data_IF_588636252979
#
_entry.id   IF_588636252979
#
_cell.length_a   1.000
_cell.length_b   1.000
_cell.length_c   1.000
_cell.angle_alpha   90.00
_cell.angle_beta   90.00
_cell.angle_gamma   90.00
#
_symmetry.space_group_name_H-M   'P 1'
#
loop_
_entity.id
_entity.type
_entity.pdbx_description
1 polymer ?
#
# COMPACT_ATOMS: atom_id res chain seq x y z
N UNK A 1 24.62 -21.54 -3.32
CA UNK A 1 25.86 -21.45 -2.86
C UNK A 1 25.84 -20.13 -2.87
N UNK A 2 25.66 -19.34 -1.77
CA UNK A 2 25.69 -17.96 -2.11
C UNK A 2 26.70 -16.78 -1.40
N UNK A 3 27.87 -17.24 -1.55
CA UNK A 3 28.95 -16.38 -0.59
C UNK A 3 28.73 -16.85 1.08
N UNK A 4 29.72 -16.09 1.78
CA UNK A 4 30.14 -16.81 2.87
C UNK A 4 29.01 -15.95 3.49
N UNK A 5 28.71 -16.12 5.01
CA UNK A 5 27.66 -15.39 6.31
C UNK A 5 27.67 -13.83 6.18
N UNK A 6 28.91 -13.40 6.73
CA UNK A 6 28.92 -12.60 6.37
C UNK A 6 29.28 -11.40 5.56
N UNK A 7 29.06 -12.17 4.30
CA UNK A 7 29.32 -10.80 3.06
C UNK A 7 27.74 -10.80 2.57
N UNK A 8 26.95 -12.26 2.68
CA UNK A 8 25.33 -11.97 2.37
C UNK A 8 24.95 -11.02 3.18
N UNK A 9 25.01 -11.13 4.78
CA UNK A 9 24.19 -10.45 5.61
C UNK A 9 24.49 -8.78 5.17
N UNK A 10 26.04 -8.63 4.91
CA UNK A 10 26.12 -7.23 4.81
C UNK A 10 25.68 -6.40 3.67
N UNK A 11 25.55 -7.63 2.58
CA UNK A 11 24.74 -6.95 1.32
C UNK A 11 23.24 -6.83 1.47
N UNK A 12 23.13 -8.06 2.14
CA UNK A 12 21.42 -7.90 2.31
C UNK A 12 21.41 -6.59 3.39
N UNK A 13 21.69 -6.12 4.67
CA UNK A 13 21.57 -5.03 5.36
C UNK A 13 21.72 -3.79 4.29
N UNK A 14 22.74 -3.67 3.71
CA UNK A 14 22.71 -2.49 2.59
C UNK A 14 21.65 -2.50 1.71
N UNK A 15 21.30 -3.67 1.30
CA UNK A 15 19.43 -3.60 0.30
C UNK A 15 18.83 -3.22 1.27
N UNK A 16 18.67 -3.28 2.54
CA UNK A 16 17.28 -3.14 3.42
C UNK A 16 17.74 -1.38 3.74
N UNK A 17 18.58 -1.08 4.15
CA UNK A 17 19.08 0.40 4.46
C UNK A 17 18.77 1.54 3.19
N UNK A 18 18.96 0.61 2.40
CA UNK A 18 18.66 2.03 0.97
C UNK A 18 18.31 0.97 -0.48
N UNK A 19 17.06 0.64 -0.04
CA UNK A 19 16.21 -0.26 -0.75
C UNK A 19 15.69 0.38 -2.26
N UNK A 20 15.89 0.33 -3.40
CA UNK A 20 15.35 1.06 -4.40
C UNK A 20 16.45 2.25 -4.87
N UNK A 21 17.94 2.44 -4.16
CA UNK A 21 18.63 3.82 -4.53
C UNK A 21 19.52 3.03 -5.40
N UNK A 22 20.48 4.07 -5.69
CA UNK A 22 21.70 3.88 -6.13
C UNK A 22 22.14 2.48 -5.63
N UNK A 23 22.54 2.74 -4.37
CA UNK A 23 23.47 1.86 -3.17
C UNK A 23 22.85 0.52 -2.83
N UNK A 24 21.78 0.08 -3.12
CA UNK A 24 21.03 -1.00 -2.85
C UNK A 24 21.75 -1.66 -4.01
N UNK A 25 22.38 -2.89 -3.82
CA UNK A 25 23.37 -3.81 -4.53
C UNK A 25 22.60 -4.71 -5.25
N UNK A 26 21.16 -5.13 -5.25
CA UNK A 26 20.42 -5.83 -6.22
C UNK A 26 19.18 -4.58 -6.85
N UNK A 27 19.42 -3.56 -6.70
CA UNK A 27 18.31 -2.18 -7.57
C UNK A 27 17.23 -3.00 -8.88
N UNK A 28 16.23 -3.15 -7.81
CA UNK A 28 15.11 -3.22 -9.17
C UNK A 28 15.11 -2.35 -10.38
N UNK A 29 14.99 -1.04 -9.84
CA UNK A 29 14.89 0.24 -10.59
C UNK A 29 16.04 -0.15 -11.91
N UNK A 30 16.94 -0.69 -11.90
CA UNK A 30 18.03 -0.69 -12.97
C UNK A 30 17.28 -1.88 -13.73
N UNK A 31 16.01 -2.31 -13.68
CA UNK A 31 15.43 -3.82 -13.90
C UNK A 31 15.46 -5.14 -13.72
N UNK A 32 14.60 -6.07 -14.00
CA UNK A 32 14.24 -6.98 -13.99
C UNK A 32 15.58 -7.83 -13.58
N UNK A 33 15.96 -8.36 -15.18
CA UNK A 33 17.10 -9.09 -15.26
C UNK A 33 18.43 -8.60 -14.67
N UNK A 34 18.60 -6.85 -14.38
CA UNK A 34 19.46 -7.02 -13.48
C UNK A 34 19.87 -7.30 -11.83
N UNK A 35 18.59 -6.98 -11.00
CA UNK A 35 18.30 -7.93 -9.69
C UNK A 35 18.36 -8.79 -9.77
N UNK A 36 17.38 -9.95 -11.02
CA UNK A 36 17.70 -10.91 -10.72
C UNK A 36 19.12 -11.95 -11.02
N UNK A 37 19.67 -11.59 -11.99
CA UNK A 37 21.22 -12.25 -12.30
C UNK A 37 22.79 -11.15 -12.73
N UNK A 38 22.50 -10.28 -13.02
CA UNK A 38 23.83 -8.88 -13.77
C UNK A 38 23.98 -8.28 -12.54
N UNK A 39 22.91 -8.37 -11.28
CA UNK A 39 24.14 -7.51 -10.09
C UNK A 39 25.08 -8.64 -9.71
N UNK A 40 25.09 -9.88 -10.02
CA UNK A 40 26.43 -10.74 -9.99
C UNK A 40 27.51 -10.93 -10.89
N UNK A 41 27.33 -10.82 -12.13
CA UNK A 41 27.85 -10.74 -13.32
C UNK A 41 28.40 -9.92 -13.54
N UNK A 42 27.94 -8.57 -13.34
CA UNK A 42 28.26 -7.63 -14.27
C UNK A 42 29.19 -6.49 -12.96
N UNK A 43 30.31 -6.31 -12.74
CA UNK A 43 31.19 -5.15 -11.95
C UNK A 43 30.36 -4.15 -11.89
N UNK A 44 29.75 -4.05 -10.22
CA UNK A 44 28.95 -2.94 -9.61
C UNK A 44 30.16 -1.88 -9.75
N UNK A 45 29.70 -0.75 -9.98
CA UNK A 45 30.29 0.55 -9.13
C UNK A 45 30.36 0.51 -7.60
N UNK A 46 31.79 1.18 -7.32
CA UNK A 46 32.31 1.22 -5.90
C UNK A 46 30.87 1.60 -5.28
N UNK A 47 30.65 1.52 -4.02
CA UNK A 47 29.63 1.55 -2.97
C UNK A 47 30.54 2.53 -2.21
N UNK A 48 29.41 3.75 -1.47
CA UNK A 48 30.37 5.07 -0.65
C UNK A 48 30.04 4.46 0.88
N UNK A 49 28.55 4.00 0.43
CA UNK A 49 28.26 3.92 1.94
C UNK A 49 28.33 2.42 2.84
N UNK A 50 28.20 2.53 3.89
CA UNK A 50 28.67 0.85 4.96
C UNK A 50 27.46 1.22 5.86
N UNK A 51 27.34 -0.51 6.29
CA UNK A 51 26.64 -0.89 7.46
C UNK A 51 27.69 -1.31 8.63
N UNK A 52 26.92 -1.66 9.85
CA UNK A 52 27.65 -2.32 11.03
C UNK A 52 27.55 -3.27 10.40
N UNK A 53 28.34 -4.40 10.60
CA UNK A 53 28.70 -5.77 10.84
C UNK A 53 29.69 -6.12 11.58
N UNK A 54 29.68 -5.50 13.12
CA UNK A 54 30.86 -5.89 14.25
C UNK A 54 30.05 -6.94 14.62
N UNK A 55 28.73 -6.74 14.80
CA UNK A 55 27.87 -8.43 15.24
C UNK A 55 28.39 -9.56 14.91
N UNK A 56 28.32 -9.94 13.19
CA UNK A 56 28.95 -10.82 12.49
C UNK A 56 30.88 -10.98 12.58
N UNK A 57 31.46 -9.41 13.19
CA UNK A 57 33.11 -10.27 13.04
C UNK A 57 33.19 -10.95 14.54
N UNK A 58 32.33 -10.53 15.00
CA UNK A 58 32.67 -10.89 16.64
C UNK A 58 32.23 -12.56 17.15
N UNK A 59 31.03 -12.62 16.17
CA UNK A 59 30.88 -14.36 15.94
C UNK A 59 31.97 -15.19 15.53
N UNK A 60 32.53 -16.65 15.59
CA UNK A 60 33.58 -17.19 16.06
C UNK A 60 32.73 -18.33 14.73
N UNK A 61 32.11 -18.80 14.57
CA UNK A 61 31.16 -19.86 13.87
C UNK A 61 31.37 -19.06 12.60
N UNK A 62 30.57 -17.78 12.34
CA UNK A 62 30.53 -16.75 11.23
C UNK A 62 32.35 -16.36 10.58
N UNK A 63 32.75 -16.24 11.39
CA UNK A 63 34.05 -16.03 11.06
C UNK A 63 34.61 -17.60 10.24
N UNK A 64 34.65 -18.80 11.32
CA UNK A 64 35.13 -19.60 10.86
C UNK A 64 34.72 -20.56 9.50
N UNK A 65 33.50 -20.17 9.24
CA UNK A 65 32.62 -20.59 7.69
C UNK A 65 33.16 -19.28 7.02
N UNK A 66 33.57 -18.23 7.09
CA UNK A 66 33.79 -17.12 6.14
C UNK A 66 34.80 -17.54 5.55
N UNK A 67 36.44 -18.17 6.84
CA UNK A 67 37.59 -18.35 6.27
C UNK A 67 37.95 -19.97 5.72
N UNK A 68 36.37 -20.84 5.74
CA UNK A 68 36.98 -22.00 4.84
C UNK A 68 35.40 -22.32 3.79
N UNK A 69 35.04 -21.08 3.70
CA UNK A 69 34.05 -21.23 2.63
C UNK A 69 34.57 -21.81 1.44
N UNK A 70 35.49 -21.50 0.92
CA UNK A 70 35.40 -22.12 -0.57
C UNK A 70 36.09 -23.71 -0.33
N UNK A 71 36.38 -24.24 0.43
CA UNK A 71 36.22 -25.91 0.75
C UNK A 71 34.56 -26.08 1.38
N UNK A 72 34.21 -25.73 2.22
CA UNK A 72 32.50 -25.85 2.51
C UNK A 72 32.07 -25.70 1.27
N UNK A 73 31.93 -25.16 0.50
CA UNK A 73 31.25 -24.60 -0.81
C UNK A 73 31.19 -25.89 -1.61
N UNK A 74 32.71 -26.05 -2.17
CA UNK A 74 32.72 -27.30 -3.10
C UNK A 74 32.36 -28.51 -2.49
N UNK A 75 32.80 -28.75 -1.26
CA UNK A 75 32.23 -30.52 -0.62
C UNK A 75 30.78 -30.50 -0.53
N UNK A 76 30.03 -29.80 0.47
CA UNK A 76 28.51 -29.14 0.41
C UNK A 76 28.02 -29.13 -0.74
N UNK A 77 28.16 -28.22 -1.14
CA UNK A 77 27.62 -28.23 -2.96
C UNK A 77 27.80 -28.99 -3.77
N UNK A 78 28.69 -29.85 -4.02
CA UNK A 78 29.24 -30.93 -4.92
C UNK A 78 29.73 -31.95 -4.49
N UNK A 79 30.49 -32.62 -3.75
CA UNK A 79 30.65 -33.39 -3.42
C UNK A 79 29.94 -34.31 -2.30
N UNK A 80 29.23 -33.70 -1.04
CA UNK A 80 28.12 -34.22 -0.44
C UNK A 80 27.41 -34.96 -1.05
N UNK A 81 26.40 -34.02 -1.38
CA UNK A 81 25.08 -34.78 -2.59
C UNK A 81 25.35 -35.87 -3.47
N UNK A 82 26.39 -35.70 -3.95
CA UNK A 82 27.34 -36.53 -5.12
C UNK A 82 27.35 -38.24 -4.42
N UNK A 83 28.04 -38.04 -3.03
CA UNK A 83 28.14 -39.25 -2.36
C UNK A 83 27.06 -40.16 -1.94
N UNK A 84 26.02 -38.92 -1.50
CA UNK A 84 25.10 -39.31 -0.37
C UNK A 84 24.26 -40.28 -2.02
N UNK A 85 24.32 -39.83 -2.62
CA UNK A 85 23.05 -40.31 -4.10
C UNK A 85 23.72 -41.90 -4.45
N UNK A 86 24.99 -41.54 -4.63
CA UNK A 86 26.11 -42.78 -4.91
C UNK A 86 26.15 -43.80 -3.71
N UNK A 87 25.95 -43.41 -3.27
CA UNK A 87 26.16 -44.62 -1.87
C UNK A 87 24.21 -45.19 -1.46
N UNK A 88 23.41 -44.56 -1.42
CA UNK A 88 22.43 -44.59 -0.66
C UNK A 88 21.46 -45.17 -2.10
N UNK A 89 21.65 -44.78 -3.09
CA UNK A 89 20.72 -44.69 -4.67
C UNK A 89 21.67 -45.83 -5.68
N UNK A 90 22.90 -45.87 -5.39
CA UNK A 90 24.02 -46.46 -6.24
C UNK A 90 23.84 -45.55 -7.48
N UNK A 91 23.75 -44.43 -7.74
CA UNK A 91 23.26 -43.17 -8.44
C UNK A 91 24.60 -42.21 -8.53
N UNK A 92 25.81 -42.42 -9.18
CA UNK A 92 27.13 -41.47 -8.75
C UNK A 92 26.34 -40.29 -9.58
N UNK A 93 26.11 -40.80 -10.99
CA UNK A 93 25.73 -39.77 -12.24
C UNK A 93 25.08 -38.65 -11.88
N UNK A 94 23.58 -39.30 -11.19
CA UNK A 94 22.46 -39.00 -10.79
C UNK A 94 22.85 -37.97 -9.60
N UNK A 95 23.43 -38.39 -8.89
CA UNK A 95 24.06 -37.39 -7.55
C UNK A 95 24.53 -36.32 -8.18
N UNK A 96 25.69 -36.28 -9.14
CA UNK A 96 25.95 -34.92 -9.12
C UNK A 96 25.28 -34.25 -10.29
N UNK A 97 24.58 -34.48 -11.34
CA UNK A 97 23.88 -34.15 -12.59
C UNK A 97 22.58 -33.20 -11.60
N UNK A 98 21.84 -34.27 -10.75
CA UNK A 98 20.69 -33.34 -10.11
C UNK A 98 20.98 -33.15 -8.99
N UNK A 99 21.64 -34.09 -7.76
CA UNK A 99 21.86 -33.56 -6.23
C UNK A 99 22.65 -32.64 -6.23
N UNK A 100 24.10 -32.34 -7.22
CA UNK A 100 24.71 -31.15 -6.79
C UNK A 100 24.71 -29.51 -7.90
N UNK A 101 24.41 -30.05 -9.22
CA UNK A 101 24.09 -29.20 -10.52
C UNK A 101 22.91 -28.54 -10.54
N UNK A 102 21.74 -29.16 -10.74
CA UNK A 102 20.32 -29.24 -11.25
C UNK A 102 19.77 -28.00 -9.73
N UNK A 103 20.17 -28.94 -8.69
CA UNK A 103 20.25 -28.41 -7.49
C UNK A 103 20.16 -26.97 -6.69
N UNK A 104 21.90 -26.67 -7.32
CA UNK A 104 22.50 -25.42 -7.23
C UNK A 104 21.79 -24.08 -8.39
N UNK A 105 21.45 -24.97 -9.49
CA UNK A 105 20.81 -23.68 -10.57
C UNK A 105 19.41 -23.56 -9.76
N UNK A 106 18.66 -24.17 -9.78
CA UNK A 106 17.62 -24.00 -8.56
C UNK A 106 16.60 -23.57 -7.76
N UNK A 107 18.09 -23.39 -6.66
CA UNK A 107 18.29 -23.02 -5.38
C UNK A 107 18.64 -21.54 -5.62
N UNK A 108 19.80 -20.94 -6.96
CA UNK A 108 19.94 -19.42 -6.93
C UNK A 108 18.88 -19.18 -7.91
N UNK A 109 18.10 -19.61 -8.25
CA UNK A 109 17.19 -18.58 -9.57
C UNK A 109 16.11 -18.68 -8.45
N UNK A 110 15.70 -19.56 -7.20
CA UNK A 110 14.77 -19.27 -6.28
C UNK A 110 15.20 -17.96 -5.26
N UNK A 111 16.69 -17.95 -5.18
CA UNK A 111 17.38 -16.59 -4.06
C UNK A 111 17.03 -15.25 -4.92
N UNK A 112 17.16 -15.72 -6.25
CA UNK A 112 17.38 -14.53 -7.43
C UNK A 112 16.27 -13.99 -7.58
N UNK A 113 14.51 -14.90 -7.61
CA UNK A 113 13.74 -13.83 -7.03
C UNK A 113 13.11 -13.40 -6.22
N UNK A 114 13.65 -13.55 -4.81
CA UNK A 114 13.51 -12.47 -3.88
C UNK A 114 14.27 -11.01 -4.52
N UNK A 115 15.12 -11.09 -5.10
CA UNK A 115 15.69 -9.92 -5.72
C UNK A 115 14.62 -9.05 -6.41
N UNK A 116 14.11 -9.78 -7.37
CA UNK A 116 13.47 -9.47 -8.72
C UNK A 116 11.87 -9.85 -8.79
N UNK A 117 11.48 -10.69 -8.37
CA UNK A 117 9.90 -11.09 -8.45
C UNK A 117 9.44 -10.96 -7.33
N UNK A 118 9.89 -10.45 -6.23
CA UNK A 118 9.32 -10.18 -4.94
C UNK A 118 9.35 -8.37 -4.40
N UNK A 119 9.96 -7.95 -6.02
CA UNK A 119 10.15 -6.72 -5.74
C UNK A 119 9.12 -5.96 -7.13
N UNK A 120 8.49 -7.00 -7.58
CA UNK A 120 7.69 -6.86 -9.28
C UNK A 120 6.50 -7.29 -9.10
N UNK A 121 6.32 -8.12 -8.56
CA UNK A 121 4.76 -8.81 -8.52
C UNK A 121 4.11 -9.11 -7.00
N UNK A 122 2.80 -9.20 -7.06
CA UNK A 122 2.03 -8.99 -5.97
C UNK A 122 1.77 -7.79 -5.08
N UNK A 123 1.11 -7.43 -3.73
CA UNK A 123 0.21 -6.56 -3.41
C UNK A 123 1.50 -6.02 -2.27
N UNK A 124 1.25 -4.39 -1.81
CA UNK A 124 2.04 -3.84 -0.78
C UNK A 124 1.39 -3.68 0.66
N UNK A 125 0.38 -4.36 1.32
CA UNK A 125 0.02 -4.54 2.28
C UNK A 125 -0.13 -3.38 3.53
N UNK A 126 1.32 -3.28 3.95
CA UNK A 126 2.31 -2.48 4.72
C UNK A 126 2.34 -1.11 4.48
N UNK A 127 3.31 -0.86 3.34
CA UNK A 127 3.71 0.41 2.81
C UNK A 127 4.36 0.04 1.44
N UNK A 128 3.90 1.46 0.68
CA UNK A 128 4.03 1.30 -0.75
C UNK A 128 5.37 1.93 -1.16
N UNK A 129 5.71 2.90 -0.37
CA UNK A 129 6.38 3.98 -0.57
C UNK A 129 8.06 2.99 -1.04
N UNK A 130 7.86 2.34 -1.45
CA UNK A 130 9.15 0.91 -1.96
C UNK A 130 8.83 -0.40 -2.62
N UNK A 131 9.56 -0.85 -3.71
CA UNK A 131 9.29 -1.75 -4.66
C UNK A 131 8.38 -3.45 -3.73
N UNK A 132 9.20 -3.63 -2.70
CA UNK A 132 8.93 -4.96 -1.96
C UNK A 132 7.33 -5.31 -2.23
N UNK A 133 6.90 -6.40 -2.41
CA UNK A 133 5.73 -7.07 -2.73
C UNK A 133 5.26 -8.18 -1.85
N UNK A 134 4.34 -8.69 -1.13
CA UNK A 134 3.96 -9.89 -0.67
C UNK A 134 3.09 -10.37 -1.75
N UNK A 135 3.12 -11.68 -2.06
CA UNK A 135 2.79 -12.81 -2.87
C UNK A 135 3.19 -14.36 -2.58
N UNK A 136 2.04 -14.98 -3.10
CA UNK A 136 2.09 -16.57 -2.12
C UNK A 136 2.78 -17.41 -3.34
N UNK A 137 2.51 -16.72 -4.52
CA UNK A 137 3.54 -17.94 -5.31
C UNK A 137 4.66 -17.83 -5.44
N UNK A 138 5.08 -16.31 -5.10
CA UNK A 138 6.43 -15.96 -4.54
C UNK A 138 7.25 -17.04 -3.68
N UNK A 139 6.20 -16.88 -2.76
CA UNK A 139 6.60 -17.56 -1.48
C UNK A 139 6.55 -19.13 -1.36
N UNK A 140 5.87 -19.44 -2.08
CA UNK A 140 6.10 -20.83 -2.30
C UNK A 140 7.54 -20.97 -3.38
N UNK A 141 7.67 -20.23 -4.43
CA UNK A 141 8.99 -20.43 -5.04
C UNK A 141 10.33 -20.04 -4.27
N UNK A 142 10.40 -19.51 -3.38
CA UNK A 142 11.66 -18.90 -2.46
C UNK A 142 11.33 -19.50 -0.96
N UNK A 143 10.58 -20.25 -0.58
CA UNK A 143 10.19 -20.93 0.45
C UNK A 143 10.09 -20.02 1.83
N UNK A 144 9.17 -19.14 1.96
CA UNK A 144 8.59 -18.30 2.67
C UNK A 144 8.73 -16.81 2.84
N UNK A 145 9.78 -16.63 1.50
CA UNK A 145 10.44 -15.07 1.80
C UNK A 145 9.91 -14.44 0.56
N UNK A 146 8.79 -14.89 -0.22
CA UNK A 146 7.42 -14.25 -0.99
C UNK A 146 6.85 -12.89 -0.32
N UNK A 147 7.00 -12.82 1.21
CA UNK A 147 5.67 -12.03 1.59
C UNK A 147 6.77 -10.26 2.17
N UNK A 148 7.19 -9.96 1.15
CA UNK A 148 8.53 -9.34 0.73
C UNK A 148 8.05 -7.69 1.32
N UNK A 149 6.96 -7.36 1.49
CA UNK A 149 6.62 -6.59 1.80
C UNK A 149 6.52 -6.23 3.40
N UNK A 150 6.31 -7.16 3.89
CA UNK A 150 6.20 -7.56 5.46
C UNK A 150 7.47 -7.39 6.08
N UNK A 151 8.70 -8.45 5.11
CA UNK A 151 9.64 -8.30 5.81
C UNK A 151 10.60 -6.77 5.74
N UNK A 152 10.63 -6.41 4.57
CA UNK A 152 10.69 -4.75 4.49
C UNK A 152 10.52 -4.14 5.38
N UNK A 153 9.34 -4.23 6.18
CA UNK A 153 8.63 -3.07 6.80
C UNK A 153 9.10 -3.41 8.16
N UNK A 154 8.87 -4.79 8.61
CA UNK A 154 9.51 -5.36 9.80
C UNK A 154 10.56 -6.15 9.74
N UNK A 155 11.92 -5.80 9.51
CA UNK A 155 12.89 -6.72 8.79
C UNK A 155 13.70 -6.89 10.29
N UNK A 156 13.43 -6.91 11.79
CA UNK A 156 13.42 -7.85 12.74
C UNK A 156 12.74 -8.55 13.13
N UNK A 157 11.39 -9.00 12.31
CA UNK A 157 10.64 -9.98 13.04
C UNK A 157 11.12 -11.35 12.25
N UNK A 158 11.12 -12.55 13.43
CA UNK A 158 11.61 -13.76 12.41
C UNK A 158 10.99 -14.49 11.79
N UNK A 159 9.84 -13.76 11.46
CA UNK A 159 8.89 -14.15 9.75
C UNK A 159 8.59 -13.56 8.27
N UNK A 160 8.89 -14.21 8.09
CA UNK A 160 8.12 -13.06 6.78
C UNK A 160 6.86 -13.57 6.66
N UNK A 161 6.13 -14.30 6.31
CA UNK A 161 4.85 -14.51 6.68
C UNK A 161 4.46 -14.34 7.94
N UNK A 162 3.61 -13.42 8.45
CA UNK A 162 3.54 -13.11 9.62
C UNK A 162 1.90 -13.86 9.92
N UNK A 163 1.00 -14.56 8.75
CA UNK A 163 -0.21 -14.91 9.16
C UNK A 163 0.27 -15.99 9.52
N UNK A 164 -0.75 -17.17 10.69
CA UNK A 164 -0.49 -18.44 10.55
C UNK A 164 -0.52 -19.44 9.00
N UNK A 165 -1.69 -18.71 8.01
CA UNK A 165 -2.16 -19.71 7.08
C UNK A 165 -1.06 -18.88 5.79
N UNK A 166 -0.06 -18.11 6.22
CA UNK A 166 0.99 -17.81 4.87
C UNK A 166 1.99 -18.58 5.04
N UNK A 167 2.13 -19.25 3.65
CA UNK A 167 3.61 -20.23 3.53
C UNK A 167 4.37 -19.53 3.44
N UNK A 168 5.04 -20.40 4.75
CA UNK A 168 6.61 -19.93 5.26
C UNK A 168 7.39 -21.10 6.08
N UNK A 169 7.74 -21.87 5.29
CA UNK A 169 8.36 -22.79 5.62
C UNK A 169 9.39 -22.21 6.87
N UNK A 170 10.38 -21.60 6.85
CA UNK A 170 11.59 -21.59 7.69
C UNK A 170 11.11 -21.04 8.65
N UNK A 171 9.80 -20.23 9.03
CA UNK A 171 8.87 -19.39 10.50
C UNK A 171 8.85 -21.23 11.37
N UNK A 172 8.03 -22.08 10.32
CA UNK A 172 7.28 -23.18 11.20
C UNK A 172 8.80 -23.69 11.30
N UNK A 173 10.05 -24.00 10.89
CA UNK A 173 11.01 -24.60 10.91
C UNK A 173 11.78 -24.20 12.42
N UNK A 174 11.62 -22.45 12.00
CA UNK A 174 12.21 -22.02 14.03
C UNK A 174 11.98 -22.01 14.72
N UNK A 175 10.16 -21.78 14.63
CA UNK A 175 9.42 -22.27 16.11
C UNK A 175 9.49 -23.83 16.37
N UNK A 176 9.21 -24.92 15.36
CA UNK A 176 9.75 -26.25 15.86
C UNK A 176 11.04 -25.92 16.91
N UNK A 177 12.51 -25.19 15.81
CA UNK A 177 13.67 -25.20 16.72
C UNK A 177 13.35 -24.21 18.45
N UNK A 178 12.69 -23.43 18.33
CA UNK A 178 12.31 -22.75 19.70
C UNK A 178 11.80 -23.62 20.62
N UNK A 179 10.21 -24.57 20.04
CA UNK A 179 9.84 -25.41 20.92
C UNK A 179 10.83 -26.74 21.71
N UNK A 180 11.56 -27.02 21.16
CA UNK A 180 13.10 -27.93 21.42
C UNK A 180 14.12 -27.65 22.08
N UNK A 181 14.33 -26.20 22.10
CA UNK A 181 15.20 -25.46 22.98
C UNK A 181 16.45 -25.15 21.67
N UNK A 182 16.53 -25.34 20.45
CA UNK A 182 18.03 -25.17 19.44
C UNK A 182 17.26 -23.39 19.12
N UNK A 183 16.75 -22.92 19.38
CA UNK A 183 16.42 -21.31 18.99
C UNK A 183 15.63 -20.54 20.27
N UNK A 184 16.02 -19.57 20.40
CA UNK A 184 15.26 -18.51 21.55
C UNK A 184 15.42 -17.55 21.38
N UNK A 185 14.23 -16.19 21.98
CA UNK A 185 15.05 -15.05 21.77
C UNK A 185 14.03 -14.64 20.53
N UNK A 186 13.03 -15.93 19.84
CA UNK A 186 12.12 -15.11 18.82
C UNK A 186 12.06 -13.63 18.94
N UNK A 187 12.58 -12.52 17.99
CA UNK A 187 11.50 -11.35 17.81
C UNK A 187 10.82 -11.36 17.13
N UNK A 188 9.37 -10.84 17.81
CA UNK A 188 8.17 -10.72 16.99
C UNK A 188 7.59 -9.42 16.91
N UNK A 189 7.65 -8.41 15.74
CA UNK A 189 6.69 -7.42 16.12
C UNK A 189 5.38 -7.99 16.89
N UNK A 190 4.84 -6.47 17.80
CA UNK A 190 3.96 -6.35 18.71
C UNK A 190 2.21 -6.46 17.05
N UNK A 191 1.72 -7.21 17.56
CA UNK A 191 0.20 -7.83 16.46
C UNK A 191 -0.23 -6.17 15.94
N UNK A 192 -0.55 -5.15 16.93
CA UNK A 192 -1.33 -4.44 16.96
C UNK A 192 -0.63 -3.32 16.01
N UNK A 193 0.86 -3.21 15.92
CA UNK A 193 1.43 -2.75 15.33
C UNK A 193 1.43 -2.66 13.87
N UNK A 194 1.00 -4.45 13.26
CA UNK A 194 1.59 -4.98 12.75
C UNK A 194 0.29 -4.60 11.17
N UNK A 195 -1.06 -4.54 12.60
CA UNK A 195 -2.28 -4.07 11.47
C UNK A 195 -2.78 -2.87 11.70
N UNK A 196 -1.95 -1.67 12.81
CA UNK A 196 -1.97 -0.59 12.23
C UNK A 196 -1.41 0.01 10.83
N UNK A 197 -0.08 -0.68 10.67
CA UNK A 197 0.69 -0.18 9.14
C UNK A 197 -0.48 -0.69 8.24
N UNK A 198 -0.86 -1.52 8.09
CA UNK A 198 -2.02 -2.72 7.05
C UNK A 198 -3.52 -1.60 7.35
N UNK A 199 -3.52 -1.24 8.08
CA UNK A 199 -5.03 -0.79 8.42
C UNK A 199 -4.38 0.96 8.16
N UNK A 200 -3.60 1.47 8.21
CA UNK A 200 -2.98 2.86 7.76
C UNK A 200 -3.38 3.01 6.23
N UNK A 201 -2.10 2.17 5.70
CA UNK A 201 -2.24 1.51 3.99
C UNK A 201 -3.44 1.45 3.11
N UNK A 202 -4.11 0.61 3.81
CA UNK A 202 -5.65 0.47 3.36
C UNK A 202 -6.42 1.90 3.43
N UNK A 203 -6.06 2.62 4.58
CA UNK A 203 -6.99 3.50 4.32
C UNK A 203 -6.81 4.37 3.44
N UNK A 204 -5.35 5.26 3.48
CA UNK A 204 -4.85 5.61 2.55
C UNK A 204 -5.38 5.34 0.99
N UNK A 205 -5.39 4.32 0.63
CA UNK A 205 -6.03 3.79 -0.84
C UNK A 205 -7.57 3.69 -0.56
N UNK A 206 -8.26 3.70 0.50
CA UNK A 206 -9.66 4.16 0.16
C UNK A 206 -9.37 5.27 0.42
N UNK A 207 -8.95 6.43 0.51
CA UNK A 207 -9.03 7.93 0.30
C UNK A 207 -8.75 8.65 -1.19
N UNK A 208 -8.04 7.69 -1.22
CA UNK A 208 -7.66 8.18 -3.03
C UNK A 208 -8.79 7.77 -3.97
N UNK A 209 -9.28 6.40 -3.66
CA UNK A 209 -10.32 5.82 -4.34
C UNK A 209 -11.73 6.89 -4.07
N UNK A 210 -12.03 7.84 -2.63
CA UNK A 210 -12.86 8.53 -2.03
C UNK A 210 -12.55 9.14 -2.79
N UNK A 211 -11.36 10.22 -3.21
CA UNK A 211 -10.87 11.81 -3.94
C UNK A 211 -11.45 11.60 -5.39
N UNK A 212 -11.25 10.16 -6.27
CA UNK A 212 -11.85 9.62 -7.16
C UNK A 212 -13.18 10.24 -7.90
N UNK A 213 -14.08 10.11 -6.78
CA UNK A 213 -15.44 10.10 -6.67
C UNK A 213 -16.02 11.82 -6.96
N UNK A 214 -17.11 12.25 -7.68
CA UNK A 214 -17.93 13.41 -7.14
C UNK A 214 -17.79 14.04 -6.36
N UNK A 215 -17.37 15.16 -5.82
CA UNK A 215 -17.04 15.84 -4.52
C UNK A 215 -17.86 16.63 -4.72
N UNK A 216 -18.73 16.69 -3.04
CA UNK A 216 -19.47 18.21 -2.97
C UNK A 216 -19.08 19.30 -2.76
N UNK A 217 -19.39 20.74 -3.24
CA UNK A 217 -18.67 21.45 -2.51
C UNK A 217 -18.23 21.66 -1.15
N UNK A 218 -17.15 22.03 -0.90
CA UNK A 218 -17.16 22.52 0.30
C UNK A 218 -17.83 23.74 1.34
N UNK A 219 -18.60 23.47 2.35
CA UNK A 219 -19.25 24.24 2.77
C UNK A 219 -18.67 25.61 2.73
N UNK A 220 -17.24 25.74 3.21
CA UNK A 220 -16.75 27.30 3.61
C UNK A 220 -16.57 27.85 1.89
N UNK A 221 -16.99 27.10 1.07
CA UNK A 221 -16.75 27.62 -0.39
C UNK A 221 -18.07 28.31 -0.79
N UNK A 222 -19.05 27.90 -0.38
CA UNK A 222 -20.84 28.19 -0.79
C UNK A 222 -21.01 29.35 -0.31
N UNK A 223 -22.19 30.14 -0.94
CA UNK A 223 -22.09 31.45 -0.90
C UNK A 223 -23.25 31.51 0.34
N UNK A 224 -23.52 32.41 1.63
CA UNK A 224 -24.51 32.85 2.47
C UNK A 224 -25.96 33.13 2.19
N UNK A 225 -26.67 32.54 2.23
CA UNK A 225 -28.34 32.74 2.07
C UNK A 225 -28.87 33.35 3.30
N UNK A 226 -29.86 34.29 3.21
CA UNK A 226 -30.98 34.53 4.54
C UNK A 226 -31.93 34.03 4.05
N UNK A 227 -33.01 33.73 4.92
CA UNK A 227 -34.38 33.37 5.15
C UNK A 227 -35.15 34.21 4.13
N UNK A 228 -34.85 35.50 3.83
CA UNK A 228 -35.79 36.29 2.95
C UNK A 228 -35.21 36.17 1.56
N UNK A 229 -34.19 35.72 1.09
CA UNK A 229 -33.39 35.88 0.07
C UNK A 229 -33.99 34.15 -0.32
N UNK A 230 -33.61 33.11 0.33
CA UNK A 230 -34.14 31.73 0.36
C UNK A 230 -35.71 31.92 -0.26
N UNK A 231 -36.55 32.47 0.38
CA UNK A 231 -37.77 32.58 0.16
C UNK A 231 -37.92 33.05 -1.27
N UNK A 232 -37.01 34.02 -1.63
CA UNK A 232 -37.41 35.32 -2.70
C UNK A 232 -36.54 34.12 -4.01
N UNK A 233 -35.65 33.35 -4.06
CA UNK A 233 -35.11 32.26 -4.73
C UNK A 233 -36.31 31.41 -5.17
N UNK A 234 -36.53 30.88 -4.69
CA UNK A 234 -37.72 29.91 -4.72
C UNK A 234 -39.05 30.65 -5.24
N UNK A 235 -39.46 31.53 -5.14
CA UNK A 235 -40.61 32.56 -5.40
C UNK A 235 -40.22 32.73 -7.05
N UNK A 236 -38.69 32.82 -7.26
CA UNK A 236 -38.31 32.70 -8.80
C UNK A 236 -37.92 31.87 -9.29
N UNK A 237 -38.60 30.54 -9.03
CA UNK A 237 -38.63 29.41 -9.47
C UNK A 237 -37.57 28.19 -9.10
N UNK A 238 -36.82 28.22 -8.59
CA UNK A 238 -36.05 27.72 -8.20
C UNK A 238 -36.35 26.53 -6.89
N UNK A 239 -35.69 25.10 -7.77
CA UNK A 239 -36.81 24.22 -6.17
C UNK A 239 -35.50 23.82 -5.66
N UNK A 240 -35.74 24.80 -4.62
CA UNK A 240 -34.57 24.72 -3.46
C UNK A 240 -35.33 23.98 -1.78
N UNK A 241 -34.40 23.41 -1.39
CA UNK A 241 -34.60 22.98 -0.11
C UNK A 241 -33.68 23.10 0.88
N UNK A 242 -34.04 23.43 2.13
CA UNK A 242 -32.99 23.47 3.03
C UNK A 242 -33.27 22.02 4.06
N UNK A 243 -31.75 21.54 3.99
CA UNK A 243 -31.73 20.33 4.76
C UNK A 243 -29.84 20.61 5.94
N UNK A 244 -30.49 21.02 7.18
CA UNK A 244 -29.36 20.95 8.27
C UNK A 244 -28.27 22.24 7.99
N UNK A 245 -29.66 23.05 7.49
CA UNK A 245 -28.38 24.46 7.64
C UNK A 245 -27.79 24.56 6.17
N UNK A 246 -28.00 23.51 5.68
CA UNK A 246 -28.20 23.96 3.56
C UNK A 246 -28.87 24.09 2.79
N UNK A 247 -28.71 24.99 1.67
CA UNK A 247 -30.19 25.12 1.03
C UNK A 247 -29.29 23.96 -0.41
N UNK A 248 -30.42 23.25 -0.84
CA UNK A 248 -29.85 22.27 -2.08
C UNK A 248 -31.00 22.17 -3.18
N UNK A 249 -30.27 22.03 -4.04
CA UNK A 249 -31.10 22.54 -5.74
C UNK A 249 -31.76 21.17 -5.98
N UNK A 250 -32.78 21.13 -5.66
CA UNK A 250 -33.62 19.24 -6.36
C UNK A 250 -34.21 19.33 -7.73
N UNK A 251 -34.09 21.00 -8.25
CA UNK A 251 -34.75 20.68 -9.31
C UNK A 251 -34.73 19.34 -10.07
N UNK A 252 -33.14 19.00 -10.93
CA UNK A 252 -33.07 18.35 -11.69
C UNK A 252 -33.50 16.76 -11.15
N UNK A 253 -33.09 16.13 -9.59
CA UNK A 253 -33.54 15.20 -8.72
C UNK A 253 -34.67 14.51 -8.79
N UNK A 254 -35.61 16.13 -8.51
CA UNK A 254 -36.96 16.11 -8.02
C UNK A 254 -37.92 15.05 -8.32
N UNK A 255 -38.08 15.02 -9.98
CA UNK A 255 -37.99 13.69 -10.58
C UNK A 255 -38.14 12.34 -10.67
N UNK A 256 -36.84 11.83 -9.81
CA UNK A 256 -35.92 10.73 -9.75
C UNK A 256 -35.99 10.41 -8.14
N UNK A 257 -36.93 11.16 -7.34
CA UNK A 257 -36.82 10.93 -5.93
C UNK A 257 -37.69 9.70 -6.04
N UNK A 258 -36.54 8.74 -5.17
CA UNK A 258 -37.42 7.04 -5.06
C UNK A 258 -39.08 7.43 -3.99
N UNK A 259 -39.10 8.51 -3.33
CA UNK A 259 -40.20 8.52 -2.62
C UNK A 259 -41.32 8.99 -3.22
N UNK A 260 -40.95 9.45 -4.53
CA UNK A 260 -42.34 9.73 -5.26
C UNK A 260 -41.70 11.79 -5.56
N UNK A 261 -42.27 12.11 -6.29
CA UNK A 261 -42.47 13.73 -6.84
C UNK A 261 -42.92 14.45 -5.92
N UNK A 262 -44.22 14.03 -5.68
CA UNK A 262 -44.80 15.02 -4.29
C UNK A 262 -44.33 15.02 -2.78
N UNK A 263 -43.58 14.16 -2.68
CA UNK A 263 -43.38 14.07 -1.30
C UNK A 263 -42.11 15.35 -1.08
N UNK A 264 -40.92 15.59 -2.36
CA UNK A 264 -39.97 16.66 -1.86
C UNK A 264 -41.00 17.40 -2.81
N UNK A 265 -41.77 17.73 -3.33
CA UNK A 265 -42.06 19.22 -3.59
C UNK A 265 -43.12 19.88 -3.02
N UNK A 266 -43.64 19.07 -1.98
CA UNK A 266 -44.06 19.68 -0.54
C UNK A 266 -42.95 20.46 0.18
N UNK A 267 -41.74 19.71 -0.02
CA UNK A 267 -41.05 20.73 0.73
C UNK A 267 -40.06 21.96 0.38
N UNK A 268 -40.21 21.86 -0.70
CA UNK A 268 -39.67 23.03 -1.72
C UNK A 268 -40.01 24.35 -0.96
N UNK A 269 -39.00 25.21 -0.84
CA UNK A 269 -39.01 26.58 0.00
C UNK A 269 -39.17 26.22 1.92
N UNK A 270 -39.19 24.76 2.11
CA UNK A 270 -39.13 24.28 3.61
C UNK A 270 -37.82 23.86 4.09
N UNK A 271 -37.75 24.11 5.55
CA UNK A 271 -36.38 23.12 5.69
C UNK A 271 -37.05 21.47 6.32
N UNK A 272 -36.52 20.42 5.60
CA UNK A 272 -36.57 18.97 5.19
C UNK A 272 -35.73 18.45 6.36
N UNK A 273 -34.89 18.95 7.04
CA UNK A 273 -34.36 18.63 8.16
C UNK A 273 -34.89 17.19 8.66
N UNK A 274 -36.16 17.40 9.74
CA UNK A 274 -36.25 16.19 10.15
C UNK A 274 -36.99 15.29 9.59
N UNK A 275 -37.80 15.65 8.64
CA UNK A 275 -38.30 14.50 7.63
C UNK A 275 -37.03 13.90 6.89
N UNK A 276 -35.51 14.32 6.69
CA UNK A 276 -34.82 13.86 6.19
C UNK A 276 -33.91 12.77 6.98
N UNK A 277 -33.69 13.23 8.22
CA UNK A 277 -32.73 12.60 9.54
C UNK A 277 -33.69 11.13 10.08
N UNK A 278 -35.25 10.97 9.80
CA UNK A 278 -35.31 10.09 10.31
C UNK A 278 -36.91 10.72 11.47
N UNK A 279 -37.76 11.69 10.90
CA UNK A 279 -38.87 11.81 11.07
C UNK A 279 -40.06 10.80 10.42
N UNK A 280 -39.67 10.42 9.54
CA UNK A 280 -40.72 9.23 9.37
C UNK A 280 -39.66 8.26 8.25
N UNK A 281 -38.40 8.28 8.07
CA UNK A 281 -37.48 7.57 7.34
C UNK A 281 -36.00 8.62 7.38
N UNK A 282 -35.09 7.46 7.91
CA UNK A 282 -33.89 7.62 7.71
C UNK A 282 -33.17 7.62 6.73
N UNK A 283 -32.77 8.68 6.13
CA UNK A 283 -32.17 8.46 4.71
C UNK A 283 -30.50 7.62 4.41
N UNK A 284 -30.25 7.18 3.92
CA UNK A 284 -29.11 6.08 3.72
C UNK A 284 -27.97 6.99 3.19
N UNK A 285 -26.83 6.17 3.45
CA UNK A 285 -25.38 7.05 2.82
C UNK A 285 -25.93 7.09 1.18
N UNK A 286 -25.88 6.82 0.50
CA UNK A 286 -26.58 7.20 -0.69
C UNK A 286 -27.22 8.55 -0.79
N UNK A 287 -28.60 8.49 -0.12
CA UNK A 287 -29.01 9.34 -0.65
C UNK A 287 -28.28 10.66 0.18
N UNK A 288 -27.54 10.77 0.85
CA UNK A 288 -26.53 11.91 1.37
C UNK A 288 -25.87 11.96 1.14
N UNK A 289 -24.93 11.04 -0.20
CA UNK A 289 -24.03 11.58 -0.94
C UNK A 289 -24.58 12.54 -2.06
N UNK A 290 -25.74 11.85 -2.35
CA UNK A 290 -26.40 12.81 -3.79
C UNK A 290 -26.91 14.05 -3.38
N UNK A 291 -27.69 14.33 -1.87
CA UNK A 291 -28.04 15.10 -1.35
C UNK A 291 -26.74 16.22 -1.04
N UNK A 292 -25.40 16.33 -0.77
CA UNK A 292 -24.11 16.54 -0.79
C UNK A 292 -23.52 17.14 -1.98
N UNK A 293 -24.40 16.49 -3.06
CA UNK A 293 -23.84 17.52 -4.42
C UNK A 293 -24.81 18.33 -4.95
N UNK A 294 -26.03 18.14 -4.64
CA UNK A 294 -26.79 19.69 -5.01
C UNK A 294 -27.00 20.60 -4.07
N UNK A 295 -25.85 21.05 -2.97
CA UNK A 295 -25.60 21.82 -2.19
C UNK A 295 -25.33 23.20 -3.17
N UNK A 296 -25.56 24.12 -2.73
CA UNK A 296 -25.42 25.64 -3.52
C UNK A 296 -25.32 26.37 -2.46
N UNK A 297 -25.98 26.43 -1.05
CA UNK A 297 -25.72 28.03 -0.74
C UNK A 297 -25.94 27.14 1.13
N UNK A 298 -25.20 28.09 1.96
CA UNK A 298 -25.70 27.97 3.64
C UNK A 298 -27.13 28.82 3.72
N UNK A 299 -27.76 28.36 4.66
CA UNK A 299 -28.93 29.19 5.58
C UNK A 299 -28.08 29.53 6.33
N UNK A 300 -28.47 30.94 7.09
CA UNK A 300 -27.73 31.62 7.95
C UNK A 300 -29.01 32.58 8.64
N UNK A 301 -29.52 32.42 9.53
CA UNK A 301 -30.21 33.51 10.47
C UNK A 301 -29.44 34.56 10.75
N UNK A 302 -30.60 35.94 10.14
CA UNK A 302 -30.29 37.01 10.35
C UNK A 302 -29.62 37.79 12.05
N UNK A 303 -29.59 36.66 12.74
CA UNK A 303 -28.67 37.25 14.02
C UNK A 303 -27.30 36.23 14.65
N UNK A 304 -26.28 37.89 13.73
CA UNK A 304 -25.03 37.64 13.94
C UNK A 304 -24.67 38.43 13.31
N UNK A 305 -24.58 40.24 13.59
CA UNK A 305 -23.67 41.20 13.46
C UNK A 305 -22.40 41.01 13.49
N UNK A 306 -21.74 39.92 12.72
CA UNK A 306 -19.97 40.27 12.64
C UNK A 306 -19.92 41.44 11.47
N UNK A 307 -19.48 42.60 11.83
CA UNK A 307 -19.07 43.62 10.76
C UNK A 307 -17.64 43.00 9.77
N UNK A 308 -18.69 42.42 8.63
CA UNK A 308 -18.10 42.56 7.53
C UNK A 308 -18.47 42.78 6.27
N UNK A 309 -19.32 44.29 6.31
CA UNK A 309 -19.16 44.90 4.58
C UNK A 309 -18.22 45.21 4.49
N UNK A 310 -17.19 44.57 3.58
CA UNK A 310 -17.03 44.83 2.40
C UNK A 310 -16.57 44.25 1.42
N UNK A 311 -17.01 43.63 0.26
CA UNK A 311 -16.49 43.12 -1.06
C UNK A 311 -17.58 41.55 -1.25
N UNK A 312 -18.38 41.17 -1.51
CA UNK A 312 -18.98 40.84 -2.68
C UNK A 312 -20.26 41.24 -4.07
N UNK A 313 -19.88 42.75 -4.33
CA UNK A 313 -20.79 42.52 -5.64
C UNK A 313 -20.58 41.43 -6.74
N UNK A 314 -21.72 40.49 -6.89
CA UNK A 314 -21.50 39.54 -8.08
C UNK A 314 -22.06 40.85 -9.26
N UNK A 315 -21.00 40.46 -9.99
CA UNK A 315 -21.07 41.09 -11.70
C UNK A 315 -22.15 40.49 -12.36
N UNK A 316 -23.30 41.08 -12.54
CA UNK A 316 -24.21 41.14 -13.76
C UNK A 316 -23.31 40.79 -14.95
N UNK A 317 -23.46 39.84 -15.73
CA UNK A 317 -23.21 40.44 -17.03
C UNK A 317 -21.75 39.11 -17.75
N UNK A 318 -22.29 38.22 -18.12
CA UNK A 318 -21.22 37.45 -19.60
C UNK A 318 -22.05 36.62 -20.37
N UNK A 319 -23.18 36.94 -21.07
CA UNK A 319 -23.59 36.49 -22.06
C UNK A 319 -22.43 36.79 -23.13
N UNK A 320 -22.03 35.78 -24.37
CA UNK A 320 -21.13 36.10 -25.29
C UNK A 320 -21.46 36.01 -26.83
N UNK A 321 -21.83 37.15 -27.91
CA UNK A 321 -22.10 37.46 -28.28
C UNK A 321 -21.49 37.79 -29.27
N UNK A 322 -20.63 37.29 -30.41
CA UNK A 322 -19.82 37.59 -31.32
C UNK A 322 -19.62 39.07 -32.40
N UNK A 323 -18.42 39.29 -32.36
CA UNK A 323 -17.96 39.90 -34.22
C UNK A 323 -17.34 41.49 -34.05
N UNK A 324 -16.34 41.01 -34.67
CA UNK A 324 -15.69 42.61 -35.63
C UNK A 324 -15.04 43.09 -34.74
N UNK A 325 -13.72 44.13 -34.97
CA UNK A 325 -12.76 44.24 -36.24
C UNK A 325 -11.88 44.92 -36.60
N UNK A 326 -10.53 44.71 -36.84
CA UNK A 326 -9.79 45.43 -37.19
C UNK A 326 -9.04 46.20 -35.53
N UNK A 327 -7.62 46.41 -35.42
CA UNK A 327 -6.78 46.67 -36.36
C UNK A 327 -5.30 46.23 -35.85
#
# INVERSE_FOLDING_TARGET
MEGPIIWWAREHRLHHRYTDTTEDPYNIKKGFLHAHILWMVLKQRPRTRRVDISDLEADPIVMWQSRHFPLLAIVMGWIFPTIICGILFQDWLGGFVYGAILKMILTHQSTFFINSLAHYLGDRPYDDRTTPRDNFFVAVLTLGEGYHNFHHIFPSDYRNGVRWYQYDCTKWAIALWEKVGLAYDLKRVEQSEIERARLQELQKGLDSEMKSLPQAKPEQSLPFVNALEFKRLVEGGRMLIAVEGALHDVGDFIADHPGGLQLIKAFVGKDATNSFNGGIYGHSKVARNILSLTRVAILREQTETTDYEENSKIPRDAMPARYLETR
#
